data_IF_076701228080
#
_entry.id   IF_076701228080
#
_cell.length_a   1.000
_cell.length_b   1.000
_cell.length_c   1.000
_cell.angle_alpha   90.00
_cell.angle_beta   90.00
_cell.angle_gamma   90.00
#
_symmetry.space_group_name_H-M   'P 1'
#
loop_
_entity.id
_entity.type
_entity.pdbx_description
1 polymer ?
#
# COMPACT_ATOMS: atom_id res chain seq x y z
N UNK A 1 17.28 19.36 9.90
CA UNK A 1 15.67 19.35 10.10
C UNK A 1 15.32 17.79 9.49
N UNK A 2 15.33 16.98 10.54
CA UNK A 2 14.34 15.90 10.28
C UNK A 2 13.58 15.59 9.33
N UNK A 3 13.45 14.78 8.10
CA UNK A 3 12.33 14.29 7.70
C UNK A 3 10.86 13.62 7.76
N UNK A 4 10.57 14.44 8.04
CA UNK A 4 8.83 13.94 8.41
C UNK A 4 8.59 12.70 7.76
N UNK A 5 8.28 11.74 8.24
CA UNK A 5 7.53 10.27 7.28
C UNK A 5 6.18 11.23 6.92
N UNK A 6 6.47 10.54 5.59
CA UNK A 6 5.56 11.10 4.30
C UNK A 6 4.34 10.02 4.86
N UNK A 7 2.81 10.70 4.44
CA UNK A 7 1.62 10.07 4.36
C UNK A 7 1.86 8.65 3.90
N UNK A 8 1.74 7.56 4.12
CA UNK A 8 1.10 6.00 3.22
C UNK A 8 0.86 5.29 4.83
N UNK A 9 0.54 3.80 3.41
CA UNK A 9 0.60 2.63 3.84
C UNK A 9 1.73 1.82 4.56
N UNK A 10 2.14 1.67 5.59
CA UNK A 10 3.48 0.97 6.41
C UNK A 10 3.73 -0.31 6.43
N UNK A 11 4.49 -1.02 6.75
CA UNK A 11 4.88 -1.98 7.91
C UNK A 11 5.22 -1.40 8.78
N UNK A 12 4.93 -1.70 9.97
CA UNK A 12 5.94 -1.06 11.24
C UNK A 12 6.72 -2.46 11.66
N UNK A 13 7.95 -2.53 11.76
CA UNK A 13 8.85 -3.44 11.82
C UNK A 13 9.92 -3.36 12.73
N UNK A 14 10.05 -4.05 14.03
CA UNK A 14 10.84 -3.85 15.11
C UNK A 14 12.20 -3.98 14.27
N UNK A 15 13.51 -3.03 14.32
CA UNK A 15 14.36 -3.42 13.78
C UNK A 15 15.49 -4.27 14.43
N UNK A 16 14.84 -4.48 15.48
CA UNK A 16 16.07 -6.01 16.41
C UNK A 16 15.69 -7.07 15.87
N UNK A 17 14.21 -7.41 16.02
CA UNK A 17 13.60 -8.50 15.27
C UNK A 17 12.61 -8.69 14.24
N UNK A 18 12.27 -10.14 13.52
CA UNK A 18 11.27 -9.89 12.15
C UNK A 18 10.05 -9.67 12.97
N UNK A 19 9.71 -8.90 13.55
CA UNK A 19 8.56 -9.05 14.70
C UNK A 19 7.66 -7.43 13.74
N UNK A 20 6.11 -7.85 13.53
CA UNK A 20 5.77 -6.90 12.72
C UNK A 20 4.52 -6.53 13.26
N UNK A 21 3.89 -5.30 13.76
CA UNK A 21 2.96 -4.68 14.40
C UNK A 21 1.25 -5.08 14.07
N UNK A 22 0.43 -6.13 14.34
CA UNK A 22 -0.45 -6.42 13.87
C UNK A 22 -1.86 -6.20 14.09
N UNK A 23 -2.81 -5.60 13.95
CA UNK A 23 -4.16 -5.57 14.40
C UNK A 23 -4.69 -7.31 15.07
N UNK A 24 -5.06 -7.28 16.08
CA UNK A 24 -5.37 -8.47 16.71
C UNK A 24 -6.64 -9.22 15.64
N UNK A 25 -6.36 -10.67 15.99
CA UNK A 25 -7.99 -11.39 15.25
C UNK A 25 -8.60 -11.17 16.77
N UNK A 26 -9.99 -11.09 16.16
CA UNK A 26 -10.96 -11.34 16.43
C UNK A 26 -11.30 -9.71 17.75
N UNK A 27 -12.22 -10.29 18.74
CA UNK A 27 -13.03 -9.08 19.78
C UNK A 27 -11.99 -8.73 21.13
N UNK A 28 -10.20 -9.47 20.60
CA UNK A 28 -9.62 -8.54 21.48
C UNK A 28 -8.87 -7.04 21.15
N UNK A 29 -8.73 -6.38 22.06
CA UNK A 29 -8.70 -4.89 22.45
C UNK A 29 -7.71 -4.75 21.95
N UNK A 30 -6.51 -5.19 22.11
CA UNK A 30 -4.98 -4.95 22.53
C UNK A 30 -3.90 -5.55 20.57
N UNK A 31 -3.41 -4.44 20.28
CA UNK A 31 -2.60 -4.57 19.00
C UNK A 31 -1.08 -6.11 19.27
N UNK A 32 -1.34 -6.38 18.26
CA UNK A 32 0.09 -8.03 18.88
C UNK A 32 0.87 -7.86 17.53
N UNK A 33 2.19 -8.56 17.95
CA UNK A 33 3.17 -8.87 17.13
C UNK A 33 2.92 -10.38 16.28
N UNK A 34 3.35 -10.10 15.11
CA UNK A 34 3.44 -10.97 14.48
C UNK A 34 4.87 -11.38 13.81
N UNK A 35 5.83 -12.62 14.11
CA UNK A 35 7.05 -12.91 13.15
C UNK A 35 6.88 -13.41 11.71
N UNK A 36 7.78 -13.15 11.10
CA UNK A 36 8.05 -13.12 10.17
C UNK A 36 8.95 -12.48 9.32
N UNK A 37 9.45 -12.79 7.92
CA UNK A 37 11.11 -12.28 7.76
C UNK A 37 10.05 -11.69 6.18
N UNK A 38 8.95 -11.79 5.67
CA UNK A 38 8.99 -11.31 4.40
C UNK A 38 7.25 -11.36 4.15
N UNK A 39 6.61 -10.18 4.91
CA UNK A 39 5.41 -10.09 4.61
C UNK A 39 4.57 -10.12 3.46
N UNK A 40 5.24 -9.09 2.13
CA UNK A 40 4.68 -8.31 1.14
C UNK A 40 5.24 -9.25 0.26
N UNK A 41 6.44 -9.95 -0.41
CA UNK A 41 6.65 -10.25 -1.78
C UNK A 41 5.75 -11.37 -1.46
N UNK A 42 5.63 -11.78 -3.07
CA UNK A 42 4.51 -12.70 -3.52
C UNK A 42 3.37 -13.10 -2.60
N UNK A 43 2.75 -12.01 -1.50
CA UNK A 43 1.94 -12.36 -0.73
C UNK A 43 0.52 -12.52 -1.89
N UNK A 44 -0.20 -13.03 -1.23
CA UNK A 44 -1.77 -13.46 -2.01
C UNK A 44 -2.67 -13.82 -0.64
N UNK A 45 -2.56 -13.70 0.53
CA UNK A 45 -2.54 -14.57 1.99
C UNK A 45 -3.44 -12.42 2.39
N UNK A 46 -4.78 -12.18 2.73
CA UNK A 46 -5.36 -11.34 3.27
C UNK A 46 -5.42 -10.60 4.59
N UNK A 47 -4.34 -11.74 5.20
CA UNK A 47 -4.27 -11.87 6.83
C UNK A 47 -3.28 -11.17 6.72
N UNK A 48 -2.40 -10.73 5.99
CA UNK A 48 -1.36 -9.58 5.70
C UNK A 48 -1.37 -7.88 6.11
N UNK A 49 -2.79 -8.15 5.49
CA UNK A 49 -3.59 -6.59 5.97
C UNK A 49 -3.93 -6.19 7.42
N UNK A 50 -3.90 -7.06 8.06
CA UNK A 50 -3.63 -6.92 10.10
C UNK A 50 -2.58 -5.80 10.30
N UNK A 51 -1.39 -6.15 9.30
CA UNK A 51 0.06 -5.69 9.38
C UNK A 51 0.09 -4.12 8.42
N UNK A 52 -0.81 -4.06 7.84
CA UNK A 52 -0.71 -2.53 7.10
C UNK A 52 -1.49 -1.54 7.88
N UNK A 53 -0.58 -0.03 7.90
CA UNK A 53 -1.03 0.69 8.56
C UNK A 53 -0.67 1.75 8.47
N UNK A 54 -2.14 2.77 7.56
CA UNK A 54 -1.76 3.91 6.79
C UNK A 54 -1.95 4.44 8.08
N UNK A 55 -0.50 5.79 7.65
CA UNK A 55 0.05 6.97 8.42
C UNK A 55 0.18 7.98 7.81
N UNK A 56 -0.84 8.93 8.53
CA UNK A 56 -1.27 10.04 8.31
C UNK A 56 -1.04 11.24 9.51
N UNK A 57 -0.69 12.89 9.09
CA UNK A 57 -0.64 13.78 9.53
C UNK A 57 -1.96 13.81 10.56
N UNK A 58 -1.53 14.11 11.84
CA UNK A 58 -3.37 14.08 12.71
C UNK A 58 -3.53 16.20 12.78
N UNK A 59 -4.53 16.30 13.19
CA UNK A 59 -5.38 17.75 12.80
C UNK A 59 -4.15 18.80 13.58
N UNK A 60 -2.89 18.40 14.19
CA UNK A 60 -2.23 19.77 15.00
C UNK A 60 -0.95 19.74 14.06
N UNK A 61 -0.59 21.07 14.07
CA UNK A 61 0.50 21.43 14.00
C UNK A 61 2.17 21.50 14.82
N UNK A 62 2.15 20.02 15.20
CA UNK A 62 3.18 19.72 16.38
C UNK A 62 3.81 18.44 15.42
N UNK A 63 3.53 18.25 14.17
CA UNK A 63 4.15 16.81 13.40
C UNK A 63 3.77 15.57 14.63
N UNK A 64 2.49 15.54 15.07
CA UNK A 64 1.71 14.29 15.21
C UNK A 64 1.60 13.74 14.25
N UNK A 65 1.24 12.14 14.60
CA UNK A 65 0.51 11.10 13.60
C UNK A 65 -0.71 10.70 14.20
N UNK A 66 -1.33 10.03 13.08
CA UNK A 66 -2.24 8.90 13.15
C UNK A 66 -2.26 7.66 12.57
N UNK A 67 -1.84 6.76 13.31
CA UNK A 67 -1.80 5.62 12.52
C UNK A 67 -3.16 4.48 12.84
N UNK A 68 -3.48 4.30 11.34
CA UNK A 68 -4.74 3.78 11.06
C UNK A 68 -4.48 2.00 10.85
N UNK A 69 -5.25 1.35 11.02
CA UNK A 69 -5.19 -0.40 10.65
C UNK A 69 -5.95 -0.49 9.33
N UNK A 70 -5.23 -0.88 7.98
CA UNK A 70 -5.66 -1.21 6.71
C UNK A 70 -7.11 -2.33 6.64
N UNK A 71 -7.01 -3.06 7.28
CA UNK A 71 -7.70 -4.09 7.50
C UNK A 71 -9.26 -3.97 8.49
N UNK A 72 -9.03 -3.37 9.66
CA UNK A 72 -10.04 -3.02 10.43
C UNK A 72 -10.56 -1.61 10.14
N UNK A 73 -9.57 -0.57 9.69
CA UNK A 73 -9.83 1.09 9.54
C UNK A 73 -9.97 1.69 11.22
N UNK A 74 -9.50 0.56 12.16
CA UNK A 74 -9.55 1.22 13.41
C UNK A 74 -8.10 2.02 13.80
N UNK A 75 -8.01 3.02 14.80
CA UNK A 75 -7.00 3.63 15.01
C UNK A 75 -6.46 2.69 16.62
N UNK A 76 -4.54 3.14 16.14
CA UNK A 76 -4.03 2.76 16.95
C UNK A 76 -3.58 3.75 18.08
N UNK A 77 -4.42 3.74 19.35
CA UNK A 77 -3.99 4.64 20.56
C UNK A 77 -3.57 3.88 21.64
N UNK A 78 -3.46 5.48 22.54
CA UNK A 78 -2.92 4.57 23.79
C UNK A 78 -4.01 5.40 24.88
N UNK A 79 -4.70 4.97 25.73
CA UNK A 79 -5.81 5.64 25.89
C UNK A 79 -5.34 6.02 27.61
N UNK A 80 -4.33 5.37 28.04
CA UNK A 80 -3.95 5.50 29.39
C UNK A 80 -2.31 5.89 29.68
N UNK A 81 -2.29 5.79 28.20
CA UNK A 81 -0.62 5.88 27.76
C UNK A 81 0.49 4.75 28.49
N UNK A 82 -0.35 3.62 28.64
CA UNK A 82 0.40 2.04 29.27
C UNK A 82 0.71 1.32 28.15
N UNK A 83 -0.90 0.92 27.71
CA UNK A 83 -1.70 -0.18 26.96
C UNK A 83 -1.93 0.78 25.78
N UNK A 84 -1.37 -0.22 24.62
CA UNK A 84 -1.58 0.28 23.09
C UNK A 84 -2.85 -0.87 22.52
N UNK A 85 -3.83 -0.04 22.22
CA UNK A 85 -5.36 -0.53 21.42
C UNK A 85 -6.03 -0.15 20.60
N UNK A 86 -6.74 -1.07 19.93
CA UNK A 86 -7.27 -0.18 18.23
C UNK A 86 -8.76 0.10 18.84
N UNK A 87 -9.00 1.09 18.17
CA UNK A 87 -10.39 1.70 18.54
C UNK A 87 -10.91 2.28 17.58
N UNK A 88 -12.08 2.49 17.08
CA UNK A 88 -13.26 2.90 16.36
C UNK A 88 -13.35 4.30 15.59
N UNK A 89 -12.34 5.02 16.88
CA UNK A 89 -12.95 6.47 17.29
C UNK A 89 -10.91 6.99 17.27
N UNK A 90 -10.53 8.31 16.87
CA UNK A 90 -9.55 8.84 17.21
C UNK A 90 -10.10 9.71 18.44
N UNK A 91 -9.24 8.93 19.59
CA UNK A 91 -9.74 9.46 20.63
C UNK A 91 -8.56 10.47 20.75
N UNK A 92 -8.67 12.04 20.58
CA UNK A 92 -7.78 13.03 20.66
C UNK A 92 -6.73 13.09 20.58
N UNK A 93 -6.67 12.90 21.78
CA UNK A 93 -4.70 12.68 22.28
C UNK A 93 -4.23 11.46 22.11
N UNK A 94 -4.93 10.39 22.64
CA UNK A 94 -4.24 9.02 22.88
C UNK A 94 -4.25 8.13 21.25
N UNK A 95 -5.33 8.71 20.38
CA UNK A 95 -4.52 8.39 18.93
C UNK A 95 -3.84 9.01 18.28
N UNK A 96 -2.83 9.84 18.49
CA UNK A 96 -1.98 10.42 17.81
C UNK A 96 -0.30 10.22 18.62
N UNK A 97 0.40 10.17 17.59
CA UNK A 97 1.57 9.43 18.00
C UNK A 97 2.98 10.27 17.30
N UNK A 98 3.90 10.56 18.13
CA UNK A 98 4.96 11.49 17.62
C UNK A 98 6.11 10.51 16.99
N UNK A 99 6.50 10.48 16.16
CA UNK A 99 7.47 9.30 15.34
C UNK A 99 8.37 10.28 15.01
N UNK A 100 9.66 10.19 15.78
CA UNK A 100 10.75 10.57 15.84
C UNK A 100 11.97 9.85 14.98
N UNK A 101 13.04 10.33 14.00
CA UNK A 101 13.90 9.39 13.18
C UNK A 101 14.92 9.74 14.67
N UNK A 102 15.45 8.38 14.49
CA UNK A 102 16.85 7.70 16.01
C UNK A 102 17.53 7.32 14.68
N UNK A 103 19.19 7.50 14.56
CA UNK A 103 19.98 6.67 13.70
C UNK A 103 19.94 5.43 13.53
N UNK A 104 19.18 5.25 12.15
CA UNK A 104 18.77 3.88 11.52
C UNK A 104 17.45 3.59 12.06
N UNK A 105 16.31 4.15 12.85
CA UNK A 105 15.60 3.58 13.19
C UNK A 105 14.30 4.92 13.55
N UNK A 106 13.16 4.88 14.05
CA UNK A 106 11.94 5.66 14.38
C UNK A 106 12.10 4.96 15.60
N UNK A 107 11.11 6.18 16.32
CA UNK A 107 10.55 6.10 17.85
C UNK A 107 9.33 6.34 17.68
N UNK A 108 8.35 5.78 18.49
CA UNK A 108 6.99 5.87 18.55
C UNK A 108 6.65 6.02 19.90
N UNK A 109 5.88 7.64 20.22
CA UNK A 109 5.42 8.10 21.26
C UNK A 109 4.24 8.52 21.81
N UNK A 110 3.62 8.32 22.19
CA UNK A 110 1.70 9.02 22.20
C UNK A 110 1.96 10.30 22.32
N UNK A 111 1.27 11.28 21.88
CA UNK A 111 1.40 12.77 21.92
C UNK A 111 0.64 12.80 23.18
N UNK A 112 0.03 12.36 23.58
CA UNK A 112 -0.09 12.95 25.05
C UNK A 112 0.33 12.58 26.52
N UNK A 113 1.92 11.47 26.32
CA UNK A 113 2.71 11.31 27.47
C UNK A 113 4.07 11.08 26.56
N UNK A 114 4.60 11.59 26.65
CA UNK A 114 6.27 11.75 26.37
C UNK A 114 7.31 10.87 27.27
N UNK A 115 6.22 10.62 28.23
CA UNK A 115 7.17 9.51 29.25
C UNK A 115 6.96 8.13 28.64
N UNK A 116 6.53 7.58 27.12
CA UNK A 116 6.35 6.60 27.07
C UNK A 116 7.11 5.96 25.74
N UNK A 117 7.64 5.05 25.41
CA UNK A 117 7.75 4.62 24.14
C UNK A 117 7.17 3.39 23.72
N UNK A 118 6.49 3.09 22.20
CA UNK A 118 6.02 1.95 21.36
C UNK A 118 7.20 0.68 21.97
N UNK A 119 7.18 -0.02 22.90
CA UNK A 119 7.68 -1.18 23.01
C UNK A 119 7.21 -3.07 22.78
N UNK A 120 8.09 -3.43 22.40
CA UNK A 120 7.86 -4.99 22.72
C UNK A 120 8.07 -5.16 23.98
N UNK A 121 7.35 -6.19 24.80
CA UNK A 121 7.28 -7.13 25.53
C UNK A 121 6.94 -8.09 25.27
N UNK A 122 8.15 -9.24 25.77
CA UNK A 122 7.63 -10.93 25.53
C UNK A 122 7.57 -11.54 26.74
N UNK A 123 6.41 -11.87 27.17
CA UNK A 123 6.16 -12.39 28.10
C UNK A 123 6.09 -13.72 28.15
N UNK A 124 6.91 -14.50 27.83
CA UNK A 124 7.23 -16.36 27.99
C UNK A 124 5.91 -17.18 26.68
N UNK A 125 4.77 -16.35 26.35
CA UNK A 125 3.79 -17.03 25.20
C UNK A 125 2.93 -15.75 24.89
N UNK A 126 2.76 -14.02 25.31
CA UNK A 126 2.06 -13.35 25.03
C UNK A 126 3.20 -12.50 24.32
N UNK A 127 3.13 -11.52 23.40
CA UNK A 127 3.85 -10.67 23.05
C UNK A 127 3.03 -9.20 23.06
N UNK A 128 3.07 -8.26 23.88
CA UNK A 128 2.09 -7.16 23.85
C UNK A 128 2.99 -5.85 23.60
N UNK A 129 2.37 -5.21 22.87
CA UNK A 129 2.71 -4.10 22.98
C UNK A 129 2.38 -3.08 23.98
N UNK A 130 3.10 -2.51 24.64
CA UNK A 130 3.58 -1.66 25.53
C UNK A 130 4.15 -0.04 25.51
N UNK A 131 3.30 1.22 25.99
CA UNK A 131 4.42 2.27 26.13
C UNK A 131 4.87 2.42 27.47
N UNK A 132 6.20 2.09 27.44
CA UNK A 132 6.87 1.28 28.50
C UNK A 132 7.99 2.60 28.92
N UNK A 133 8.78 3.32 29.98
CA UNK A 133 10.29 3.52 30.22
C UNK A 133 10.93 2.36 30.20
N UNK A 134 12.35 2.72 29.90
CA UNK A 134 13.35 1.54 29.51
C UNK A 134 14.20 1.79 28.87
N UNK A 135 14.84 0.46 28.29
CA UNK A 135 16.00 -0.34 27.30
C UNK A 135 15.89 0.24 26.22
N UNK A 136 16.76 0.80 25.72
CA UNK A 136 17.02 1.00 23.86
C UNK A 136 16.19 0.46 22.83
N UNK A 137 16.73 -0.96 22.98
CA UNK A 137 17.17 -1.83 21.86
C UNK A 137 15.15 -2.44 21.41
N UNK A 138 14.30 -2.46 22.17
CA UNK A 138 12.54 -3.16 22.06
C UNK A 138 12.09 -1.56 21.84
N UNK A 139 12.43 -1.03 21.03
CA UNK A 139 11.50 0.96 20.95
C UNK A 139 11.93 1.51 19.57
N UNK A 140 12.61 0.52 18.54
CA UNK A 140 13.55 0.92 17.55
C UNK A 140 12.71 0.24 16.30
N UNK A 141 11.60 1.67 15.79
CA UNK A 141 10.69 0.78 14.60
C UNK A 141 11.19 0.98 13.45
N UNK A 142 11.66 0.20 12.09
CA UNK A 142 11.39 0.57 10.60
C UNK A 142 10.08 0.56 10.11
N UNK A 143 9.81 1.82 9.33
CA UNK A 143 8.33 2.02 8.61
C UNK A 143 8.86 2.11 7.55
N UNK A 144 8.40 0.31 6.81
CA UNK A 144 8.68 -0.13 5.17
C UNK A 144 7.57 0.36 4.34
N UNK A 145 7.57 1.33 3.83
CA UNK A 145 6.08 1.83 2.79
C UNK A 145 5.17 0.83 1.60
N UNK A 146 4.83 0.77 1.67
CA UNK A 146 4.04 0.07 0.80
C UNK A 146 3.14 0.41 0.15
N UNK A 147 3.17 1.33 0.07
CA UNK A 147 2.33 2.72 -1.15
C UNK A 147 3.13 3.83 -1.26
N UNK A 148 2.33 4.10 -2.96
CA UNK A 148 2.96 5.40 -3.55
C UNK A 148 1.83 6.34 -4.04
N UNK A 149 2.20 8.15 -3.52
CA UNK A 149 1.53 8.44 -3.92
C UNK A 149 0.73 8.87 -5.32
N UNK A 150 0.03 9.77 -5.89
CA UNK A 150 -0.34 9.79 -7.78
C UNK A 150 0.87 10.40 -8.21
N UNK A 151 1.74 11.52 -7.28
CA UNK A 151 2.51 11.83 -7.74
C UNK A 151 4.23 11.16 -8.17
N UNK A 152 4.12 10.15 -7.46
CA UNK A 152 5.22 8.99 -7.45
C UNK A 152 5.01 7.81 -8.16
N UNK A 153 3.69 7.73 -8.69
CA UNK A 153 3.07 6.73 -9.49
C UNK A 153 3.63 7.23 -11.07
N UNK A 154 3.14 8.80 -10.81
CA UNK A 154 3.24 9.57 -12.32
C UNK A 154 4.94 9.44 -12.74
N UNK A 155 5.74 9.50 -11.93
CA UNK A 155 6.80 9.74 -11.77
C UNK A 155 7.68 7.88 -12.22
N UNK A 156 6.97 7.13 -11.78
CA UNK A 156 7.25 5.89 -12.08
C UNK A 156 6.91 5.09 -13.25
N UNK A 157 5.56 5.98 -14.02
CA UNK A 157 5.49 5.90 -15.63
C UNK A 157 6.30 6.90 -16.44
N UNK A 158 6.22 7.87 -16.09
CA UNK A 158 7.85 8.93 -16.72
C UNK A 158 9.05 8.01 -16.69
N UNK A 159 9.36 7.31 -15.89
CA UNK A 159 11.01 6.38 -15.79
C UNK A 159 10.87 5.40 -16.32
N UNK A 160 9.29 4.64 -16.89
CA UNK A 160 9.81 2.98 -17.45
C UNK A 160 9.67 3.32 -18.79
N UNK A 161 11.50 2.60 -19.34
CA UNK A 161 11.82 2.48 -20.26
C UNK A 161 10.61 2.31 -21.54
N UNK A 162 9.47 1.52 -21.49
CA UNK A 162 8.46 1.08 -22.07
C UNK A 162 7.52 2.29 -22.48
N UNK A 163 7.50 3.46 -21.89
CA UNK A 163 6.64 4.73 -21.60
C UNK A 163 7.55 5.74 -21.70
N UNK A 164 9.05 5.75 -21.18
CA UNK A 164 9.79 6.68 -21.30
C UNK A 164 9.86 7.86 -22.87
N UNK A 165 9.93 7.56 -24.16
CA UNK A 165 9.72 8.12 -25.39
C UNK A 165 8.97 8.34 -25.73
N UNK A 166 7.79 8.18 -25.19
CA UNK A 166 6.02 8.94 -25.41
C UNK A 166 6.03 10.30 -24.72
N UNK A 167 7.03 10.29 -23.53
CA UNK A 167 6.85 11.19 -22.75
C UNK A 167 8.01 12.51 -22.75
N UNK A 168 9.19 11.90 -23.04
CA UNK A 168 9.91 12.89 -23.48
C UNK A 168 10.07 13.91 -24.84
N UNK A 169 9.66 12.62 -26.15
CA UNK A 169 9.66 12.99 -27.36
C UNK A 169 8.16 13.95 -27.75
N UNK A 170 7.16 13.97 -26.80
CA UNK A 170 6.19 15.04 -27.00
C UNK A 170 5.17 14.31 -28.19
N UNK A 171 5.42 13.16 -28.74
CA UNK A 171 4.59 12.43 -29.83
C UNK A 171 3.84 12.15 -29.55
N UNK A 172 3.09 11.93 -28.63
CA UNK A 172 1.59 11.34 -27.82
C UNK A 172 1.90 11.83 -26.20
N UNK A 173 1.39 12.98 -26.18
CA UNK A 173 1.31 13.40 -24.78
C UNK A 173 0.45 12.15 -24.04
N UNK A 174 0.47 10.98 -23.56
CA UNK A 174 0.13 10.35 -23.11
C UNK A 174 -1.26 10.80 -21.45
N UNK A 175 -2.68 10.81 -22.16
CA UNK A 175 -3.18 11.59 -21.16
C UNK A 175 -3.20 10.21 -19.70
N UNK A 176 -2.54 11.13 -19.09
CA UNK A 176 -2.15 10.53 -17.42
C UNK A 176 -3.22 11.10 -16.10
N UNK A 177 -4.25 10.39 -16.11
CA UNK A 177 -5.33 10.94 -15.07
C UNK A 177 -5.58 10.15 -13.99
N UNK A 178 -4.83 10.95 -13.24
CA UNK A 178 -5.01 10.63 -11.59
C UNK A 178 -6.58 10.23 -10.67
N UNK A 179 -6.93 9.62 -10.15
CA UNK A 179 -8.35 9.03 -9.51
C UNK A 179 -8.02 9.55 -8.39
N UNK A 180 -7.23 9.12 -7.95
CA UNK A 180 -6.64 8.45 -5.64
C UNK A 180 -5.42 9.85 -5.89
N UNK A 181 -5.69 9.96 -4.43
CA UNK A 181 -4.48 10.57 -3.96
C UNK A 181 -3.09 9.82 -3.83
N UNK A 182 -3.24 8.42 -3.42
CA UNK A 182 -2.71 7.50 -2.76
C UNK A 182 -2.85 6.22 -2.85
N UNK A 183 -2.17 5.21 -3.45
CA UNK A 183 -2.15 4.19 -4.23
C UNK A 183 -1.64 3.04 -3.04
N UNK A 184 -2.09 2.22 -2.39
CA UNK A 184 -1.70 0.54 -1.88
C UNK A 184 -0.83 0.09 -3.23
N UNK A 185 0.23 -0.20 -2.81
CA UNK A 185 0.85 -1.53 -4.10
C UNK A 185 0.61 -2.99 -3.71
N UNK A 186 -0.24 -3.47 -4.49
CA UNK A 186 -0.60 -5.00 -4.34
C UNK A 186 0.53 -5.72 -4.79
N UNK A 187 1.51 -6.72 -4.26
CA UNK A 187 1.75 -7.81 -4.70
C UNK A 187 1.51 -8.39 -6.05
N UNK A 188 1.98 -9.12 -7.04
CA UNK A 188 1.84 -9.52 -8.07
C UNK A 188 1.05 -10.69 -7.86
N UNK A 189 1.12 -11.64 -6.40
CA UNK A 189 0.31 -12.65 -6.13
C UNK A 189 -1.42 -12.38 -5.60
N UNK A 190 -1.09 -11.12 -5.00
CA UNK A 190 -3.06 -10.24 -4.97
C UNK A 190 -3.31 -10.62 -6.20
N UNK A 191 -2.85 -9.49 -7.11
CA UNK A 191 -3.27 -9.47 -8.65
C UNK A 191 -3.90 -10.97 -9.60
N UNK A 192 -2.85 -11.97 -9.40
CA UNK A 192 -3.15 -13.31 -9.59
C UNK A 192 -4.11 -13.88 -9.20
N UNK A 193 -4.62 -13.75 -7.91
CA UNK A 193 -5.80 -14.45 -6.80
C UNK A 193 -7.25 -13.58 -7.26
N UNK A 194 -6.95 -12.29 -7.76
CA UNK A 194 -8.06 -11.47 -8.11
C UNK A 194 -8.70 -11.71 -8.80
N UNK A 195 -7.24 -11.88 -9.99
CA UNK A 195 -7.95 -13.01 -11.75
C UNK A 195 -8.14 -13.62 -11.87
N UNK A 196 -7.86 -15.01 -11.14
CA UNK A 196 -8.20 -16.10 -10.78
C UNK A 196 -10.20 -15.98 -10.66
N UNK A 197 -10.56 -15.23 -9.76
CA UNK A 197 -12.11 -14.92 -9.66
C UNK A 197 -12.97 -14.34 -11.32
N UNK A 198 -12.07 -14.12 -12.14
CA UNK A 198 -12.96 -13.60 -13.16
C UNK A 198 -12.44 -14.13 -14.54
N UNK A 199 -11.25 -15.20 -14.34
CA UNK A 199 -10.86 -15.39 -15.49
C UNK A 199 -11.45 -16.20 -16.32
N UNK A 200 -12.50 -16.81 -16.59
CA UNK A 200 -13.53 -17.61 -17.37
C UNK A 200 -14.25 -17.40 -18.51
N UNK A 201 -13.74 -16.23 -19.04
CA UNK A 201 -14.36 -15.01 -20.25
C UNK A 201 -13.57 -15.45 -21.56
N UNK A 202 -14.41 -15.43 -22.33
CA UNK A 202 -13.48 -15.32 -23.78
C UNK A 202 -13.67 -13.82 -24.31
N UNK A 203 -12.53 -13.85 -25.11
CA UNK A 203 -12.28 -13.01 -26.24
C UNK A 203 -13.61 -12.82 -26.91
N UNK A 204 -14.23 -11.91 -27.48
CA UNK A 204 -15.09 -11.84 -27.93
C UNK A 204 -15.05 -10.32 -28.52
N UNK A 205 -14.66 -9.85 -30.20
CA UNK A 205 -14.69 -8.30 -30.72
C UNK A 205 -15.85 -7.78 -30.22
N UNK A 206 -14.95 -6.53 -29.96
CA UNK A 206 -15.89 -5.73 -29.38
C UNK A 206 -17.63 -5.53 -28.30
N UNK A 207 -17.55 -6.82 -28.04
CA UNK A 207 -18.55 -7.45 -26.77
C UNK A 207 -17.97 -7.35 -25.79
N UNK A 208 -16.43 -7.84 -26.03
CA UNK A 208 -15.85 -8.28 -24.70
C UNK A 208 -14.94 -8.80 -24.85
N UNK A 209 -13.87 -7.60 -25.65
CA UNK A 209 -12.36 -7.65 -25.84
C UNK A 209 -11.58 -7.24 -24.84
N UNK A 210 -10.29 -6.29 -25.28
CA UNK A 210 -9.28 -5.87 -24.44
C UNK A 210 -9.45 -5.00 -23.49
N UNK A 211 -10.44 -3.93 -23.90
CA UNK A 211 -11.00 -3.10 -23.03
C UNK A 211 -11.66 -3.51 -21.80
N UNK A 212 -13.19 -3.90 -22.43
CA UNK A 212 -13.66 -4.94 -21.55
C UNK A 212 -13.09 -5.74 -20.39
N UNK A 213 -11.88 -7.00 -20.82
CA UNK A 213 -11.16 -6.94 -19.85
C UNK A 213 -10.49 -6.34 -18.97
N UNK A 214 -9.54 -5.48 -19.41
CA UNK A 214 -9.19 -4.88 -18.21
C UNK A 214 -9.76 -3.45 -17.23
N UNK A 215 -10.74 -3.19 -17.62
CA UNK A 215 -11.91 -2.46 -16.85
C UNK A 215 -12.62 -3.55 -15.90
N UNK A 216 -12.93 -4.75 -16.54
CA UNK A 216 -13.65 -5.75 -15.67
C UNK A 216 -12.59 -6.14 -14.32
N UNK A 217 -11.06 -6.06 -15.03
CA UNK A 217 -10.30 -6.79 -13.87
C UNK A 217 -10.03 -5.72 -12.88
N UNK A 218 -9.77 -4.08 -13.26
CA UNK A 218 -9.23 -2.66 -12.45
C UNK A 218 -10.94 -2.32 -11.29
N UNK A 219 -12.45 -2.97 -12.08
CA UNK A 219 -13.24 -3.60 -10.98
C UNK A 219 -13.26 -4.75 -10.11
N UNK A 220 -12.89 -5.49 -10.70
CA UNK A 220 -12.41 -6.26 -9.68
C UNK A 220 -11.76 -6.45 -8.26
N UNK A 221 -10.79 -5.79 -8.92
CA UNK A 221 -9.28 -5.22 -7.90
C UNK A 221 -10.12 -4.17 -7.02
N UNK A 222 -11.11 -3.36 -7.53
CA UNK A 222 -11.63 -2.45 -6.38
C UNK A 222 -12.51 -3.19 -5.41
N UNK A 223 -13.69 -3.95 -5.62
CA UNK A 223 -14.00 -4.88 -5.14
C UNK A 223 -13.40 -5.72 -3.82
N UNK A 224 -12.68 -6.06 -4.46
CA UNK A 224 -11.87 -6.97 -3.55
C UNK A 224 -11.25 -5.88 -2.38
N UNK A 225 -10.36 -4.67 -2.78
CA UNK A 225 -10.09 -3.95 -1.92
C UNK A 225 -11.21 -3.32 -0.86
N UNK A 226 -12.48 -3.28 -1.54
CA UNK A 226 -13.63 -2.67 -0.64
C UNK A 226 -14.10 -3.58 0.46
N UNK A 227 -13.73 -4.96 0.12
CA UNK A 227 -14.30 -6.39 0.72
C UNK A 227 -13.17 -6.70 2.18
N UNK A 228 -12.17 -6.39 1.66
CA UNK A 228 -10.63 -6.51 2.39
C UNK A 228 -10.39 -5.28 3.22
N UNK A 229 -10.49 -4.18 3.04
CA UNK A 229 -9.69 -2.76 3.98
C UNK A 229 -10.71 -1.90 4.23
N UNK A 230 -10.69 -1.92 5.33
CA UNK A 230 -11.33 -1.42 6.59
C UNK A 230 -11.48 0.43 6.71
N UNK A 231 -10.07 0.68 6.14
CA UNK A 231 -9.61 1.96 5.93
C UNK A 231 -10.16 2.67 4.73
N UNK A 232 -10.27 3.75 5.07
CA UNK A 232 -10.65 4.88 3.79
C UNK A 232 -9.49 5.52 3.82
N UNK A 233 -9.84 6.43 2.42
CA UNK A 233 -8.99 7.74 2.25
C UNK A 233 -7.52 7.19 1.26
N UNK A 234 -7.51 5.80 0.53
CA UNK A 234 -6.90 4.31 0.09
C UNK A 234 -7.15 4.14 -1.23
N UNK A 235 -6.39 4.04 -2.05
CA UNK A 235 -6.57 3.79 -3.15
C UNK A 235 -5.85 2.57 -3.73
N UNK A 236 -6.24 1.75 -3.74
CA UNK A 236 -5.58 0.47 -4.81
C UNK A 236 -4.67 0.37 -6.58
N UNK A 237 -3.55 0.65 -6.51
CA UNK A 237 -2.97 0.70 -7.62
C UNK A 237 -3.69 -0.43 -8.54
N UNK A 238 -4.51 -0.60 -9.49
CA UNK A 238 -4.47 -1.35 -10.32
C UNK A 238 -5.18 -0.07 -11.66
N UNK A 239 -4.06 0.22 -12.53
CA UNK A 239 -4.40 1.40 -13.35
C UNK A 239 -4.77 0.56 -14.32
N UNK A 240 -5.11 1.50 -15.64
CA UNK A 240 -5.70 0.83 -16.80
C UNK A 240 -5.34 1.72 -18.37
N UNK A 241 -4.56 1.11 -18.84
CA UNK A 241 -3.74 2.10 -19.76
C UNK A 241 -4.29 1.36 -21.95
N UNK A 242 -4.88 2.18 -22.20
CA UNK A 242 -5.02 2.08 -23.83
C UNK A 242 -3.75 2.24 -24.50
N UNK A 243 -3.41 1.39 -25.71
CA UNK A 243 -2.05 1.78 -26.58
C UNK A 243 -2.93 1.46 -27.78
N UNK A 244 -2.01 2.17 -28.72
CA UNK A 244 -2.20 1.44 -30.77
C UNK A 244 -1.00 0.74 -30.62
N UNK A 245 -1.58 -0.13 -31.68
CA UNK A 245 -0.35 -1.05 -32.48
C UNK A 245 0.98 -0.23 -32.54
N UNK A 246 2.50 -0.60 -32.72
CA UNK A 246 3.68 -0.09 -32.92
C UNK A 246 3.62 -0.53 -34.51
N UNK A 247 4.35 0.41 -35.38
CA UNK A 247 4.77 0.17 -36.77
C UNK A 247 5.65 -1.30 -37.06
N UNK A 248 6.08 -2.12 -37.28
CA UNK A 248 5.03 -2.06 -39.13
C UNK A 248 4.03 -2.86 -38.82
N UNK A 249 2.97 -3.28 -37.74
CA UNK A 249 1.33 -2.97 -37.41
C UNK A 249 0.33 -2.36 -37.19
N UNK A 250 -0.64 -2.03 -38.59
CA UNK A 250 -0.75 -1.06 -39.10
C UNK A 250 -2.49 -1.18 -38.09
N UNK A 251 -2.94 -2.06 -37.42
CA UNK A 251 -4.08 -2.09 -36.97
C UNK A 251 -3.98 -2.77 -35.63
N UNK A 252 -5.18 -1.81 -34.51
CA UNK A 252 -4.68 -2.70 -33.40
C UNK A 252 -4.84 -1.63 -32.18
N UNK A 253 -5.82 -1.99 -31.14
CA UNK A 253 -5.91 -0.85 -29.63
C UNK A 253 -5.43 -2.07 -28.79
N UNK A 254 -4.96 -2.16 -27.78
CA UNK A 254 -4.89 -2.71 -26.63
C UNK A 254 -5.09 -2.12 -24.97
N UNK A 255 -5.86 -2.83 -24.82
CA UNK A 255 -6.23 -2.32 -23.06
C UNK A 255 -5.60 -3.48 -22.13
N UNK A 256 -4.54 -2.80 -21.20
CA UNK A 256 -4.25 -3.89 -20.15
C UNK A 256 -4.51 -2.81 -18.99
N UNK A 257 -4.30 -3.73 -18.06
CA UNK A 257 -3.78 -3.16 -16.77
C UNK A 257 -2.55 -2.44 -16.49
N UNK A 258 -1.87 -2.16 -15.31
CA UNK A 258 -0.74 -2.05 -14.89
C UNK A 258 -0.57 -1.45 -13.02
N UNK A 259 0.73 -1.93 -12.81
CA UNK A 259 0.98 -1.60 -11.35
C UNK A 259 2.54 -1.40 -11.34
N UNK A 260 3.25 -1.26 -10.12
CA UNK A 260 4.22 -0.61 -9.68
C UNK A 260 5.66 -2.31 -9.72
N UNK A 261 6.34 -2.46 -9.92
CA UNK A 261 7.63 -3.74 -9.17
C UNK A 261 7.80 -3.11 -7.93
N UNK A 262 7.78 -4.33 -6.76
CA UNK A 262 8.61 -4.13 -5.73
C UNK A 262 9.08 -3.16 -4.83
N UNK A 263 10.44 -2.28 -5.68
CA UNK A 263 10.42 -1.36 -5.77
C UNK A 263 9.95 0.28 -5.99
N UNK A 264 8.91 -0.07 -6.63
CA UNK A 264 8.32 0.90 -7.07
C UNK A 264 8.60 1.89 -7.87
N UNK A 265 9.53 1.45 -8.66
CA UNK A 265 10.14 2.54 -9.95
C UNK A 265 9.84 2.28 -11.08
N UNK A 266 9.49 1.13 -11.23
CA UNK A 266 8.90 1.05 -12.73
C UNK A 266 7.22 0.40 -13.10
N UNK A 267 6.76 0.56 -13.84
CA UNK A 267 5.06 0.13 -14.25
C UNK A 267 5.65 -1.43 -14.60
N UNK A 268 4.62 -2.20 -14.32
CA UNK A 268 4.95 -3.59 -14.87
C UNK A 268 2.95 -3.48 -15.51
N UNK A 269 2.97 -4.07 -16.51
CA UNK A 269 1.62 -4.43 -17.17
C UNK A 269 1.18 -6.03 -16.91
N UNK A 270 -0.31 -5.96 -16.78
CA UNK A 270 -1.02 -7.17 -16.73
C UNK A 270 -2.06 -7.43 -18.08
N UNK A 271 -1.84 -8.49 -18.41
CA UNK A 271 -2.76 -8.94 -19.44
C UNK A 271 -3.83 -9.63 -18.74
N UNK A 272 -5.21 -9.00 -18.62
CA UNK A 272 -5.82 -9.08 -17.80
C UNK A 272 -7.08 -10.84 -18.63
N UNK A 273 -6.41 -10.86 -19.85
CA UNK A 273 -7.15 -11.67 -21.00
C UNK A 273 -6.02 -13.40 -20.54
N UNK A 274 -4.65 -12.93 -20.07
CA UNK A 274 -4.17 -14.37 -20.09
C UNK A 274 -3.77 -14.04 -18.35
N UNK A 275 -3.52 -13.85 -17.59
CA UNK A 275 -3.11 -13.07 -15.96
C UNK A 275 -1.53 -13.15 -16.62
N UNK A 276 -1.31 -12.66 -17.24
CA UNK A 276 0.41 -12.54 -17.22
C UNK A 276 0.66 -11.29 -17.08
N UNK A 277 1.84 -10.64 -16.26
CA UNK A 277 2.77 -10.05 -16.40
C UNK A 277 3.92 -9.67 -17.34
N UNK A 278 3.72 -8.10 -17.93
CA UNK A 278 5.18 -8.17 -19.10
C UNK A 278 6.05 -6.89 -18.75
N UNK A 279 7.17 -6.49 -18.95
CA UNK A 279 7.66 -5.25 -19.06
C UNK A 279 7.05 -4.36 -19.66
N UNK A 280 6.76 -4.50 -21.43
CA UNK A 280 6.50 -3.92 -22.12
C UNK A 280 5.13 -4.10 -22.77
N UNK A 281 3.96 -3.45 -22.68
CA UNK A 281 2.64 -4.12 -23.00
C UNK A 281 2.80 -4.23 -24.62
N UNK A 282 3.87 -3.99 -25.66
CA UNK A 282 3.94 -4.15 -26.85
C UNK A 282 3.05 -3.11 -28.10
N UNK A 283 2.76 -2.05 -27.34
CA UNK A 283 1.73 -1.23 -28.04
C UNK A 283 2.21 0.28 -27.43
N UNK A 284 2.21 1.49 -28.32
CA UNK A 284 2.13 2.84 -27.61
C UNK A 284 0.99 3.17 -27.03
N UNK A 285 1.38 3.62 -25.89
CA UNK A 285 0.26 4.10 -24.75
C UNK A 285 -0.57 5.65 -25.48
N UNK A 286 -1.29 5.58 -24.87
CA UNK A 286 -2.71 6.61 -25.81
C UNK A 286 -3.10 7.20 -24.23
N UNK A 287 -3.45 6.83 -23.93
CA UNK A 287 -4.35 7.27 -22.58
C UNK A 287 -3.85 5.87 -21.39
N UNK A 288 -3.98 6.93 -20.40
CA UNK A 288 -3.65 6.11 -18.81
C UNK A 288 -4.85 6.43 -17.68
N UNK A 289 -5.23 5.86 -16.85
CA UNK A 289 -6.32 5.77 -15.63
C UNK A 289 -5.90 4.77 -14.87
N UNK A 290 -5.33 5.80 -13.34
CA UNK A 290 -5.03 5.20 -12.40
C UNK A 290 -5.61 6.15 -11.19
#
# INVERSE_FOLDING_TARGET
MSESLVRGVYFIKNVDEPLFISDPFDTQQYVRFVKMNQPWNDANDPAVFRMLWLVELGDRDKGAYIIRNLNSGKYMTSPDGAQISHNDKTMAKSGEWIITEVPTACQCVPAGSQAYNLKHVSYSKLIGLYALRGSKSHKRWSFQRVSQSGAETRIAMWRNPSLKDHFENNLFDIHAYQVDRDYLILPRGFFSAIWKSIRERKLRPEIYDYDSFALVFKAAVATWGSDKIGADDIGILCGWMLGRARPPAVEGQKAVNFTLEDNYDKVVFFEPETGKFTEDMGYDPELALF
#
